data_IF_855856938535
#
_entry.id   IF_855856938535
#
_cell.length_a   1.000
_cell.length_b   1.000
_cell.length_c   1.000
_cell.angle_alpha   90.00
_cell.angle_beta   90.00
_cell.angle_gamma   90.00
#
_symmetry.space_group_name_H-M   'P 1'
#
loop_
_entity.id
_entity.type
_entity.pdbx_description
1 polymer ?
#
# COMPACT_ATOMS: atom_id res chain seq x y z
N UNK A 1 10.85 5.93 -32.80
CA UNK A 1 9.76 6.39 -32.12
C UNK A 1 9.70 6.01 -30.57
N UNK A 2 9.92 6.54 -29.32
CA UNK A 2 10.53 5.73 -28.33
C UNK A 2 9.18 5.84 -27.22
N UNK A 3 9.26 4.86 -26.82
CA UNK A 3 8.05 4.37 -25.88
C UNK A 3 7.11 5.56 -24.62
N UNK A 4 8.35 6.80 -24.58
CA UNK A 4 8.26 7.69 -23.95
C UNK A 4 6.96 9.04 -24.62
N UNK A 5 7.01 8.76 -26.11
CA UNK A 5 5.96 9.54 -27.04
C UNK A 5 4.85 8.53 -26.91
N UNK A 6 4.42 7.69 -26.44
CA UNK A 6 2.82 7.41 -26.35
C UNK A 6 2.30 7.37 -25.00
N UNK A 7 2.79 7.66 -23.65
CA UNK A 7 2.41 7.88 -22.74
C UNK A 7 2.64 9.40 -22.02
N UNK A 8 2.93 10.03 -22.57
CA UNK A 8 3.32 11.39 -22.08
C UNK A 8 2.17 12.28 -22.43
N UNK A 9 1.12 12.29 -21.39
CA UNK A 9 -0.21 13.40 -21.64
C UNK A 9 0.45 14.41 -20.62
N UNK A 10 0.91 15.54 -20.92
CA UNK A 10 0.83 16.50 -20.29
C UNK A 10 -0.72 16.98 -20.19
N UNK A 11 -1.31 17.19 -18.55
CA UNK A 11 -2.35 17.21 -17.79
C UNK A 11 -2.60 18.64 -17.62
N UNK A 12 -3.34 19.31 -18.32
CA UNK A 12 -3.21 20.99 -17.95
C UNK A 12 -4.41 21.45 -16.46
N UNK A 13 -3.98 21.46 -15.69
CA UNK A 13 -4.68 21.72 -14.29
C UNK A 13 -4.96 23.24 -14.23
N UNK A 14 -6.67 23.94 -14.08
CA UNK A 14 -6.66 25.21 -13.56
C UNK A 14 -6.55 24.69 -11.99
N UNK A 15 -5.87 25.83 -11.31
CA UNK A 15 -6.11 26.06 -9.46
C UNK A 15 -7.36 26.56 -9.42
N UNK A 16 -8.20 26.36 -8.74
CA UNK A 16 -9.32 26.60 -8.21
C UNK A 16 -9.25 28.02 -6.93
N UNK A 17 -7.71 28.40 -6.44
CA UNK A 17 -7.24 29.28 -5.86
C UNK A 17 -6.37 30.23 -6.00
N UNK A 18 -6.47 29.87 -7.20
CA UNK A 18 -5.37 31.54 -8.08
C UNK A 18 -5.72 31.54 -9.51
N UNK A 19 -5.50 32.60 -10.00
CA UNK A 19 -5.72 33.15 -11.44
C UNK A 19 -5.06 32.18 -12.44
N UNK A 20 -3.77 32.01 -11.59
CA UNK A 20 -3.04 30.98 -12.19
C UNK A 20 -3.08 29.96 -13.17
N UNK A 21 -2.41 29.39 -14.07
CA UNK A 21 -2.94 28.36 -14.70
C UNK A 21 -1.28 27.30 -14.03
N UNK A 22 -1.74 26.72 -13.50
CA UNK A 22 -0.29 25.94 -13.42
C UNK A 22 0.16 24.56 -14.21
N UNK A 23 1.10 24.42 -14.84
CA UNK A 23 0.85 23.28 -15.94
C UNK A 23 2.30 22.36 -14.85
N UNK A 24 1.27 21.42 -14.40
CA UNK A 24 2.03 20.39 -13.54
C UNK A 24 2.03 19.41 -14.48
N UNK A 25 3.20 18.67 -14.63
CA UNK A 25 3.53 17.70 -15.71
C UNK A 25 3.78 16.20 -14.36
N UNK A 26 2.78 15.84 -14.71
CA UNK A 26 2.49 14.51 -13.87
C UNK A 26 2.97 13.61 -15.15
N UNK A 27 4.23 12.71 -14.57
CA UNK A 27 4.97 11.70 -15.44
C UNK A 27 3.99 10.51 -15.32
N UNK A 28 3.39 9.93 -16.16
CA UNK A 28 2.68 8.67 -16.40
C UNK A 28 3.82 8.10 -16.32
N UNK A 29 4.09 6.69 -15.83
CA UNK A 29 4.76 5.59 -16.04
C UNK A 29 4.47 4.52 -15.76
N UNK A 30 4.17 4.04 -17.06
CA UNK A 30 3.68 2.13 -17.60
C UNK A 30 4.97 1.57 -16.77
N UNK A 31 4.47 1.01 -15.84
CA UNK A 31 5.03 -0.54 -14.84
C UNK A 31 4.31 -1.86 -15.44
N UNK A 32 5.20 -2.80 -16.32
CA UNK A 32 5.47 -3.94 -15.98
C UNK A 32 5.62 -5.07 -15.24
N UNK A 33 5.11 -5.36 -14.19
CA UNK A 33 5.76 -6.40 -13.73
C UNK A 33 5.21 -7.61 -13.36
N UNK A 34 6.09 -8.64 -12.31
CA UNK A 34 5.61 -10.16 -12.01
C UNK A 34 4.58 -9.66 -10.66
N UNK A 35 4.31 -10.92 -10.19
CA UNK A 35 3.82 -10.42 -9.18
C UNK A 35 3.85 -12.22 -8.40
N UNK A 36 4.27 -12.22 -7.31
CA UNK A 36 4.47 -13.96 -6.78
C UNK A 36 3.71 -13.30 -5.10
N UNK A 37 2.58 -13.74 -4.59
CA UNK A 37 2.13 -13.97 -3.57
C UNK A 37 2.13 -15.50 -2.88
N UNK A 38 2.24 -15.17 -1.40
CA UNK A 38 2.24 -16.73 -1.20
C UNK A 38 1.62 -15.99 0.44
N UNK A 39 0.39 -17.15 1.00
CA UNK A 39 -0.14 -16.95 2.20
C UNK A 39 -0.18 -18.08 2.85
N UNK A 40 0.17 -18.35 4.22
CA UNK A 40 -0.43 -19.33 5.02
C UNK A 40 -0.75 -18.84 6.49
N UNK A 41 -1.85 -19.44 6.64
CA UNK A 41 -2.79 -18.79 7.78
C UNK A 41 -2.82 -19.95 9.00
N UNK A 42 -2.26 -20.17 10.38
CA UNK A 42 -2.60 -20.86 11.10
C UNK A 42 -3.60 -20.36 12.42
N UNK A 43 -4.33 -21.36 12.45
CA UNK A 43 -5.75 -20.95 13.57
C UNK A 43 -5.48 -21.34 14.75
N UNK A 44 -5.64 -19.77 15.95
CA UNK A 44 -5.04 -20.01 17.51
C UNK A 44 -6.98 -20.36 18.22
N UNK A 45 -6.94 -21.23 19.42
CA UNK A 45 -8.14 -20.97 19.95
C UNK A 45 -8.97 -19.54 20.17
N UNK A 46 -8.47 -18.08 20.00
CA UNK A 46 -8.54 -17.09 20.28
C UNK A 46 -8.28 -15.85 18.98
N UNK A 47 -8.07 -16.78 17.87
CA UNK A 47 -7.30 -16.06 16.85
C UNK A 47 -7.08 -16.59 15.25
N UNK A 48 -6.19 -15.88 14.32
CA UNK A 48 -5.69 -16.68 13.50
C UNK A 48 -4.31 -15.90 13.67
N UNK A 49 -3.16 -16.31 12.75
CA UNK A 49 -1.49 -15.73 12.46
C UNK A 49 -1.75 -16.07 11.15
N UNK A 50 -1.55 -15.11 10.05
CA UNK A 50 -1.38 -15.03 8.81
C UNK A 50 -0.01 -14.08 8.37
N UNK A 51 0.98 -15.42 7.46
CA UNK A 51 2.10 -15.00 7.33
C UNK A 51 2.11 -14.63 5.60
N UNK A 52 2.14 -13.75 5.49
CA UNK A 52 1.60 -13.09 4.00
C UNK A 52 3.31 -12.80 3.25
N UNK A 53 3.81 -13.60 1.87
CA UNK A 53 5.07 -12.80 1.20
C UNK A 53 4.65 -12.37 -0.24
N UNK A 54 5.15 -10.86 -0.30
CA UNK A 54 4.82 -10.71 -1.76
C UNK A 54 5.74 -10.29 -2.21
N UNK A 55 6.44 -10.49 -3.48
CA UNK A 55 7.22 -10.51 -4.27
C UNK A 55 7.29 -9.63 -5.66
N UNK A 56 7.75 -8.61 -5.65
CA UNK A 56 6.95 -8.41 -7.00
C UNK A 56 8.63 -7.62 -7.93
N UNK A 57 8.80 -8.17 -8.95
CA UNK A 57 9.48 -7.85 -9.95
C UNK A 57 9.04 -6.49 -10.68
N UNK A 58 9.54 -5.50 -10.63
CA UNK A 58 8.95 -4.28 -11.86
C UNK A 58 10.41 -4.17 -12.61
N UNK A 59 10.21 -3.93 -13.90
CA UNK A 59 11.77 -4.00 -14.91
C UNK A 59 12.21 -2.64 -14.70
N UNK A 60 12.00 -1.80 -13.62
CA UNK A 60 13.17 -0.50 -12.88
C UNK A 60 13.56 -0.86 -11.15
N UNK A 61 12.77 -2.24 -10.98
CA UNK A 61 12.57 -2.30 -9.10
C UNK A 61 12.21 -3.71 -8.82
N UNK A 62 13.39 -3.92 -8.00
CA UNK A 62 12.86 -5.50 -7.39
C UNK A 62 12.30 -5.01 -6.08
N UNK A 63 11.25 -5.75 -5.65
CA UNK A 63 10.73 -5.25 -4.48
C UNK A 63 10.19 -6.52 -3.65
N UNK A 64 10.94 -6.78 -2.55
CA UNK A 64 10.36 -7.74 -1.53
C UNK A 64 9.41 -7.36 -0.24
N UNK A 65 8.46 -7.92 0.07
CA UNK A 65 7.52 -7.54 0.97
C UNK A 65 7.25 -8.91 2.07
N UNK A 66 7.94 -9.01 3.07
CA UNK A 66 7.50 -10.02 3.76
C UNK A 66 6.76 -9.33 5.03
N UNK A 67 5.94 -10.33 5.25
CA UNK A 67 4.85 -9.61 6.12
C UNK A 67 4.30 -10.45 7.14
N UNK A 68 3.73 -10.37 8.47
CA UNK A 68 2.89 -11.14 9.29
C UNK A 68 1.62 -10.05 9.66
N UNK A 69 0.75 -11.05 10.13
CA UNK A 69 -0.61 -10.42 10.29
C UNK A 69 -1.31 -11.33 11.57
N UNK A 70 -1.39 -11.09 12.85
CA UNK A 70 -2.02 -11.43 13.87
C UNK A 70 -3.41 -10.83 14.24
N UNK A 71 -4.17 -12.01 13.72
CA UNK A 71 -6.23 -11.52 14.29
C UNK A 71 -5.80 -12.17 15.76
N UNK A 72 -6.78 -10.94 16.86
CA UNK A 72 -7.39 -11.35 17.63
C UNK A 72 -8.65 -11.34 17.83
N UNK A 73 -9.22 -12.86 17.98
CA UNK A 73 -10.93 -12.76 18.07
C UNK A 73 -11.40 -12.37 17.01
N UNK A 74 -10.99 -12.04 15.86
CA UNK A 74 -11.31 -11.18 14.52
C UNK A 74 -11.53 -9.65 14.67
N UNK A 75 -11.28 -9.09 15.80
CA UNK A 75 -11.77 -7.48 16.44
C UNK A 75 -10.52 -6.91 16.10
N UNK A 76 -9.13 -7.05 16.62
CA UNK A 76 -7.89 -6.77 16.34
C UNK A 76 -7.23 -7.77 15.48
N UNK A 77 -6.46 -6.48 14.30
CA UNK A 77 -5.18 -7.34 14.15
C UNK A 77 -3.92 -6.34 13.86
N UNK A 78 -3.18 -6.73 14.14
CA UNK A 78 -1.69 -6.37 14.25
C UNK A 78 -0.75 -6.87 12.76
N UNK A 79 -0.39 -5.85 12.47
CA UNK A 79 0.13 -6.00 11.25
C UNK A 79 1.49 -5.50 11.47
N UNK A 80 3.14 -6.42 11.07
CA UNK A 80 4.33 -6.04 10.50
C UNK A 80 4.63 -6.40 9.27
N UNK A 81 5.48 -5.92 8.54
CA UNK A 81 6.05 -5.93 7.28
C UNK A 81 7.43 -5.41 6.90
N UNK A 82 7.75 -5.58 6.06
CA UNK A 82 9.30 -5.18 5.37
C UNK A 82 9.18 -5.08 4.24
N UNK A 83 9.68 -3.77 3.42
CA UNK A 83 9.81 -3.23 2.59
C UNK A 83 10.96 -2.99 2.48
N UNK A 84 11.52 -4.10 1.18
CA UNK A 84 13.00 -3.50 0.78
C UNK A 84 13.15 -2.49 0.02
N UNK A 85 14.48 -1.69 0.76
CA UNK A 85 14.78 -0.60 0.04
C UNK A 85 13.58 0.78 1.34
N UNK A 86 12.85 0.49 1.69
CA UNK A 86 12.18 1.50 2.78
C UNK A 86 11.85 1.62 4.10
N UNK A 87 12.50 -0.07 4.72
CA UNK A 87 11.87 -0.44 6.05
C UNK A 87 10.88 -0.99 6.63
N UNK A 88 10.74 -0.93 7.82
CA UNK A 88 9.90 -1.64 8.08
C UNK A 88 8.17 -0.76 8.64
N UNK A 89 6.85 -1.82 8.02
CA UNK A 89 5.85 -1.05 8.17
C UNK A 89 5.04 -2.20 9.43
N UNK A 90 4.21 -1.21 9.86
CA UNK A 90 3.36 -1.28 10.68
C UNK A 90 1.94 -1.28 10.39
N UNK A 91 0.99 -1.94 10.83
CA UNK A 91 -0.27 -1.66 11.04
C UNK A 91 -1.69 -2.09 12.11
N UNK A 92 -2.49 -1.84 12.11
CA UNK A 92 -3.23 -2.07 13.75
C UNK A 92 -4.89 -2.04 12.54
N UNK A 93 -5.91 -3.06 12.67
CA UNK A 93 -6.78 -2.96 12.03
C UNK A 93 -7.40 -3.59 13.58
N UNK A 94 -9.10 -2.87 13.40
CA UNK A 94 -10.34 -3.00 14.17
C UNK A 94 -11.42 -2.74 13.65
N UNK A 95 -12.07 -4.48 14.03
CA UNK A 95 -13.02 -5.10 13.77
C UNK A 95 -14.73 -4.18 14.09
N UNK A 96 -15.62 -4.00 14.23
CA UNK A 96 -16.77 -3.82 14.79
C UNK A 96 -18.04 -3.60 13.71
N UNK A 97 -18.55 -4.45 14.04
CA UNK A 97 -20.24 -4.91 13.70
C UNK A 97 -19.10 -5.46 11.99
N UNK A 98 -19.56 -4.61 11.04
CA UNK A 98 -19.78 -4.82 9.64
C UNK A 98 -18.50 -3.41 9.04
N UNK A 99 -17.64 -2.69 10.09
CA UNK A 99 -16.84 -1.28 9.76
C UNK A 99 -15.64 -2.15 10.14
N UNK A 100 -14.57 -1.66 9.16
CA UNK A 100 -13.24 -2.10 9.79
C UNK A 100 -12.60 -0.45 9.37
N UNK A 101 -11.68 -0.55 11.06
CA UNK A 101 -10.74 1.03 10.85
C UNK A 101 -9.45 0.13 10.62
N UNK A 102 -8.54 0.37 9.69
CA UNK A 102 -7.10 0.55 9.26
C UNK A 102 -6.78 1.13 9.24
N UNK A 103 -5.37 0.81 9.90
CA UNK A 103 -3.85 2.19 10.24
C UNK A 103 -2.60 1.47 9.74
N UNK A 104 -2.15 1.90 8.33
CA UNK A 104 -0.75 1.60 8.59
C UNK A 104 -0.02 2.84 8.73
N UNK A 105 1.41 2.38 9.41
CA UNK A 105 2.34 3.19 8.65
C UNK A 105 4.03 2.56 8.29
N UNK A 106 4.76 3.40 7.94
CA UNK A 106 6.20 3.63 7.86
C UNK A 106 7.47 4.09 8.25
N UNK A 107 7.98 3.38 9.13
CA UNK A 107 9.24 4.01 9.91
C UNK A 107 10.20 4.56 9.37
N UNK A 108 10.41 4.49 7.78
CA UNK A 108 11.35 5.46 7.25
C UNK A 108 11.23 6.43 6.14
N UNK A 109 9.73 6.97 5.95
CA UNK A 109 9.36 7.96 4.96
C UNK A 109 8.56 8.89 5.93
N UNK A 110 8.67 10.36 5.29
CA UNK A 110 8.05 11.65 5.86
C UNK A 110 6.50 11.37 6.37
N UNK A 111 6.10 11.72 7.35
CA UNK A 111 4.89 11.95 7.80
C UNK A 111 3.49 12.00 6.86
N UNK A 112 3.93 12.73 5.29
CA UNK A 112 3.00 12.94 4.69
C UNK A 112 2.73 11.65 3.84
N UNK A 113 3.48 10.65 3.64
CA UNK A 113 3.31 9.40 3.09
C UNK A 113 3.71 8.27 3.57
N UNK A 114 3.89 8.25 4.89
CA UNK A 114 4.05 7.30 5.75
C UNK A 114 2.86 6.42 6.46
N UNK A 115 1.82 7.52 6.31
CA UNK A 115 1.00 7.11 7.35
C UNK A 115 -0.39 6.72 5.86
N UNK A 116 -0.89 5.64 6.45
CA UNK A 116 -2.75 5.25 5.37
C UNK A 116 -3.27 4.82 6.18
N UNK A 117 -4.61 5.65 6.42
CA UNK A 117 -5.87 5.23 7.04
C UNK A 117 -6.87 4.68 6.11
N UNK A 118 -7.73 3.94 6.61
CA UNK A 118 -8.80 3.17 5.23
C UNK A 118 -9.77 2.40 6.15
N UNK A 119 -10.78 3.22 5.81
CA UNK A 119 -12.23 2.65 6.82
C UNK A 119 -12.77 1.72 5.47
N UNK A 120 -13.07 0.55 6.15
CA UNK A 120 -14.11 -0.46 4.89
C UNK A 120 -15.38 -0.93 5.69
N UNK A 121 -16.22 -1.44 4.54
CA UNK A 121 -17.74 -1.83 5.21
C UNK A 121 -17.92 -3.04 4.80
N UNK A 122 -17.86 -4.06 5.16
CA UNK A 122 -18.37 -5.42 5.45
C UNK A 122 -20.00 -5.61 4.43
N UNK A 123 -20.02 -5.75 3.67
CA UNK A 123 -20.89 -6.04 2.67
C UNK A 123 -22.21 -6.86 3.01
#
# INVERSE_FOLDING_TARGET
MTLKDIFGTKLEGKSYWSNETIKETIETKLRIGAMYFSETELEIPKGSIKFNTKFLIDYEQNFFYPGAEIFIQEIFGLRMGWLSGRGLTFGFSFWYKKINIDYAFLLNENLGNSHRFTTCLKL
#
